data_IF_516487391318
#
_entry.id   IF_516487391318
#
_cell.length_a   1.000
_cell.length_b   1.000
_cell.length_c   1.000
_cell.angle_alpha   90.00
_cell.angle_beta   90.00
_cell.angle_gamma   90.00
#
_symmetry.space_group_name_H-M   'P 1'
#
loop_
_entity.id
_entity.type
_entity.pdbx_description
1 polymer ?
#
# COMPACT_ATOMS: atom_id res chain seq x y z
N UNK A 1 -14.77 5.54 -23.93
CA UNK A 1 -15.98 5.99 -23.48
C UNK A 1 -16.48 7.25 -22.96
N UNK A 2 -17.93 7.61 -22.56
CA UNK A 2 -18.17 9.04 -22.02
C UNK A 2 -17.78 9.51 -20.95
N UNK A 3 -17.03 10.02 -20.42
CA UNK A 3 -17.14 10.69 -18.93
C UNK A 3 -18.33 11.46 -18.37
N UNK A 4 -18.59 10.78 -17.08
CA UNK A 4 -19.66 11.77 -17.04
C UNK A 4 -19.32 12.89 -16.04
N UNK A 5 -19.86 14.20 -15.48
CA UNK A 5 -19.27 15.22 -15.33
C UNK A 5 -19.37 14.31 -13.43
N UNK A 6 -20.28 13.76 -12.46
CA UNK A 6 -20.23 13.05 -11.55
C UNK A 6 -18.56 12.46 -11.52
N UNK A 7 -18.29 11.67 -12.22
CA UNK A 7 -17.17 10.61 -12.16
C UNK A 7 -15.81 11.10 -11.35
N UNK A 8 -15.41 10.39 -10.35
CA UNK A 8 -14.43 10.78 -9.60
C UNK A 8 -13.35 9.90 -10.36
N UNK A 9 -11.99 11.49 -10.38
CA UNK A 9 -11.39 10.96 -10.88
C UNK A 9 -9.75 11.12 -10.22
N UNK A 10 -8.88 10.23 -10.91
CA UNK A 10 -7.52 10.63 -10.10
C UNK A 10 -7.00 11.75 -10.86
N UNK A 11 -6.40 12.78 -10.29
CA UNK A 11 -5.65 13.59 -11.15
C UNK A 11 -4.17 13.63 -10.46
N UNK A 12 -3.62 13.43 -9.82
CA UNK A 12 -2.39 13.23 -9.44
C UNK A 12 -2.07 11.98 -8.35
N UNK A 13 -0.93 11.29 -8.46
CA UNK A 13 -0.68 10.39 -7.93
C UNK A 13 1.01 9.92 -7.83
N UNK A 14 1.32 10.08 -6.42
CA UNK A 14 3.07 10.19 -6.67
C UNK A 14 3.19 9.29 -5.04
N UNK A 15 4.27 8.92 -4.61
CA UNK A 15 4.92 8.00 -3.66
C UNK A 15 6.59 8.61 -3.37
N UNK A 16 6.97 8.31 -2.26
CA UNK A 16 8.13 8.21 -1.66
C UNK A 16 8.97 7.09 -2.26
N UNK A 17 10.18 7.04 -2.44
CA UNK A 17 11.45 5.51 -2.44
C UNK A 17 10.38 4.49 -1.13
N UNK A 18 10.90 3.59 -1.16
CA UNK A 18 10.67 2.85 -0.19
C UNK A 18 11.70 3.02 0.52
N UNK A 19 12.32 3.25 1.86
CA UNK A 19 12.93 2.69 2.94
C UNK A 19 12.99 0.95 3.38
N UNK A 20 14.10 0.51 3.42
CA UNK A 20 14.12 -0.44 4.32
C UNK A 20 14.59 -0.05 5.43
N UNK A 21 14.16 -0.84 6.24
CA UNK A 21 13.87 -1.02 8.19
C UNK A 21 14.97 -0.77 8.28
N UNK A 22 15.12 0.41 9.30
CA UNK A 22 16.21 1.21 9.96
C UNK A 22 17.02 2.08 8.52
N UNK A 23 17.00 1.99 7.46
CA UNK A 23 17.77 2.64 6.33
C UNK A 23 17.23 4.16 6.21
N UNK A 24 17.39 4.53 4.70
CA UNK A 24 17.87 6.59 5.04
C UNK A 24 16.64 6.85 5.55
N UNK A 25 15.19 6.22 5.80
CA UNK A 25 13.87 7.22 6.11
C UNK A 25 13.83 7.07 7.41
N UNK A 26 13.94 5.95 8.16
CA UNK A 26 14.57 5.65 9.68
C UNK A 26 14.09 7.14 10.52
N UNK A 27 14.40 8.29 10.48
CA UNK A 27 14.50 9.62 10.71
C UNK A 27 13.45 10.38 10.91
N UNK A 28 13.02 10.06 9.59
CA UNK A 28 11.30 10.82 9.05
C UNK A 28 10.54 10.06 9.60
N UNK A 29 9.60 10.86 10.36
CA UNK A 29 7.88 9.91 11.01
C UNK A 29 7.27 10.29 9.97
N UNK A 30 5.96 9.09 10.28
CA UNK A 30 5.15 9.00 9.21
C UNK A 30 4.29 10.32 8.53
N UNK A 31 4.27 11.22 9.92
CA UNK A 31 3.58 12.62 9.17
C UNK A 31 4.38 13.64 8.29
N UNK A 32 5.61 13.47 8.42
CA UNK A 32 6.89 14.22 7.76
C UNK A 32 6.75 13.68 6.04
N UNK A 33 6.89 12.09 6.09
CA UNK A 33 6.53 11.61 4.92
C UNK A 33 5.36 11.93 4.69
N UNK A 34 4.47 11.87 4.82
CA UNK A 34 3.15 12.11 4.31
C UNK A 34 3.39 13.73 3.93
N UNK A 35 3.64 14.42 4.59
CA UNK A 35 3.91 16.15 4.27
C UNK A 35 4.31 15.97 2.84
N UNK A 36 5.57 15.10 2.56
CA UNK A 36 6.31 15.13 1.10
C UNK A 36 5.62 14.54 0.03
N UNK A 37 4.55 13.78 0.14
CA UNK A 37 3.68 13.01 -0.78
C UNK A 37 2.62 14.28 -0.95
N UNK A 38 1.85 14.86 0.08
CA UNK A 38 0.74 15.99 0.13
C UNK A 38 1.63 17.43 -1.16
N UNK A 39 2.71 17.68 -0.25
CA UNK A 39 3.13 18.70 -1.45
C UNK A 39 3.63 18.61 -2.44
N UNK A 40 3.81 17.08 -2.69
CA UNK A 40 4.50 16.72 -4.59
C UNK A 40 2.68 16.50 -5.07
N UNK A 41 2.20 16.29 -4.57
CA UNK A 41 0.39 15.89 -5.13
C UNK A 41 -0.12 17.52 -5.62
N UNK A 42 0.21 18.56 -4.82
CA UNK A 42 0.00 19.72 -4.91
C UNK A 42 0.76 20.36 -6.20
N UNK A 43 1.85 20.13 -6.01
CA UNK A 43 2.81 20.95 -7.17
C UNK A 43 2.59 20.00 -8.76
N UNK A 44 2.70 18.67 -8.60
CA UNK A 44 2.10 18.44 -9.69
C UNK A 44 0.91 18.54 -10.23
N UNK A 45 -0.24 18.67 -9.63
CA UNK A 45 -1.53 19.10 -9.92
C UNK A 45 -1.42 20.39 -10.28
N UNK A 46 -0.89 21.26 -9.67
CA UNK A 46 -1.17 22.26 -9.26
C UNK A 46 -2.23 23.12 -8.74
N UNK A 47 -2.92 22.69 -8.15
CA UNK A 47 -4.11 23.10 -7.51
C UNK A 47 -3.86 23.78 -5.90
N UNK A 48 -4.18 24.69 -5.58
CA UNK A 48 -3.94 25.55 -4.65
C UNK A 48 -4.27 24.80 -3.12
N UNK A 49 -3.78 24.97 -2.44
CA UNK A 49 -3.66 24.63 -1.12
C UNK A 49 -4.91 24.71 -0.79
N UNK A 50 -5.42 25.72 -1.24
CA UNK A 50 -7.37 26.61 -0.26
C UNK A 50 -8.29 26.04 -1.10
N UNK A 51 -8.17 25.27 -2.36
CA UNK A 51 -9.65 24.43 -3.34
C UNK A 51 -9.68 22.77 -2.47
N UNK A 52 -8.21 22.71 -1.84
CA UNK A 52 -8.43 20.66 -1.03
C UNK A 52 -9.53 21.21 0.01
N UNK A 53 -10.46 20.18 0.39
CA UNK A 53 -11.02 20.16 0.87
C UNK A 53 -11.47 19.42 2.10
N UNK A 54 -10.45 18.39 2.26
CA UNK A 54 -9.94 17.73 2.95
C UNK A 54 -8.31 16.51 3.06
N UNK A 55 -8.31 15.87 3.60
CA UNK A 55 -6.86 15.25 3.67
C UNK A 55 -7.23 13.57 4.72
N UNK A 56 -6.79 12.54 3.77
CA UNK A 56 -7.84 11.17 4.44
C UNK A 56 -6.28 10.67 4.26
N UNK A 57 -5.55 9.80 5.47
CA UNK A 57 -4.00 9.24 5.22
C UNK A 57 -4.28 8.32 5.79
N UNK A 58 -4.25 6.95 5.47
CA UNK A 58 -3.73 5.32 6.17
C UNK A 58 -2.81 5.67 7.08
N UNK A 59 -2.72 4.98 8.06
CA UNK A 59 -1.74 4.70 8.70
C UNK A 59 -1.86 3.75 10.09
N UNK A 60 -0.54 2.80 9.91
CA UNK A 60 -1.29 1.41 11.08
C UNK A 60 -0.45 2.68 12.51
N UNK A 61 0.47 2.31 12.41
CA UNK A 61 1.35 2.41 13.82
C UNK A 61 2.05 3.59 14.34
N UNK A 62 0.79 4.30 15.23
CA UNK A 62 0.40 5.66 15.21
C UNK A 62 1.02 5.80 16.81
N UNK A 63 1.60 5.26 17.27
CA UNK A 63 1.88 5.25 19.03
C UNK A 63 3.01 6.15 18.89
N UNK A 64 3.05 7.04 19.88
CA UNK A 64 4.09 8.33 20.01
C UNK A 64 3.78 9.43 19.00
N UNK A 65 3.53 8.98 18.02
CA UNK A 65 3.24 9.98 16.48
C UNK A 65 2.58 11.36 16.49
N UNK A 66 1.80 11.67 17.60
CA UNK A 66 0.87 12.57 18.43
C UNK A 66 -0.45 12.83 18.18
N UNK A 67 -1.01 13.58 18.26
CA UNK A 67 -2.00 13.94 17.51
C UNK A 67 -2.67 14.24 16.29
N UNK A 68 -3.34 12.89 15.28
CA UNK A 68 -3.62 12.61 14.51
C UNK A 68 -2.63 13.29 13.46
N UNK A 69 -1.61 12.40 12.98
CA UNK A 69 -0.72 12.45 12.14
C UNK A 69 -1.07 12.84 10.86
N UNK A 70 -2.28 12.47 10.09
CA UNK A 70 -2.95 13.05 8.68
C UNK A 70 -3.22 14.56 8.76
N UNK A 71 -4.01 14.85 9.89
CA UNK A 71 -3.82 16.41 10.64
C UNK A 71 -2.30 17.04 10.38
N UNK A 72 -1.20 16.77 11.06
CA UNK A 72 -0.15 17.28 11.40
C UNK A 72 0.81 16.92 9.49
N UNK A 73 0.68 15.96 8.82
CA UNK A 73 1.34 15.74 7.61
C UNK A 73 0.07 17.19 6.68
N UNK A 74 -1.14 17.22 6.42
CA UNK A 74 -2.07 18.20 6.07
C UNK A 74 -1.62 19.83 6.34
N UNK A 75 -1.55 20.32 7.37
CA UNK A 75 -0.80 21.79 7.97
C UNK A 75 0.46 21.64 7.66
N UNK A 76 1.10 20.60 8.02
CA UNK A 76 2.72 20.98 7.91
C UNK A 76 2.79 21.10 5.94
N UNK A 77 1.81 20.58 5.15
CA UNK A 77 2.17 20.90 3.48
C UNK A 77 1.25 22.15 3.27
N UNK A 78 0.93 22.63 4.58
CA UNK A 78 0.37 24.42 3.74
C UNK A 78 -1.38 23.65 3.14
N UNK A 79 -2.05 23.07 3.77
CA UNK A 79 -3.50 23.20 3.83
C UNK A 79 -3.95 23.64 4.84
N UNK A 80 -5.15 24.57 4.39
CA UNK A 80 -5.29 25.56 5.77
C UNK A 80 -5.88 24.73 7.23
N UNK A 81 -5.77 25.65 8.26
CA UNK A 81 -6.22 24.84 9.22
C UNK A 81 -7.44 25.16 9.44
N UNK A 82 -8.37 25.54 8.37
CA UNK A 82 -9.69 25.29 8.57
C UNK A 82 -10.19 23.96 7.81
N UNK A 83 -9.50 23.61 7.03
CA UNK A 83 -9.73 22.25 6.01
C UNK A 83 -9.16 21.27 7.09
N UNK A 84 -10.65 20.09 7.15
CA UNK A 84 -10.32 19.09 8.14
C UNK A 84 -9.47 17.82 7.80
N UNK A 85 -8.66 17.04 8.50
CA UNK A 85 -8.03 15.64 8.22
C UNK A 85 -8.04 14.55 9.12
N UNK A 86 -7.93 13.75 8.50
CA UNK A 86 -7.99 12.78 9.41
C UNK A 86 -7.45 11.17 8.84
N UNK A 87 -7.17 10.36 9.80
CA UNK A 87 -6.07 8.96 9.47
C UNK A 87 -7.71 7.88 9.77
N UNK A 88 -7.40 6.96 8.54
CA UNK A 88 -7.90 5.55 8.66
C UNK A 88 -6.80 4.43 8.84
N UNK A 89 -7.36 3.52 9.79
CA UNK A 89 -6.16 2.44 9.88
C UNK A 89 -7.48 0.78 9.54
N UNK A 90 -7.23 0.27 8.95
CA UNK A 90 -7.48 -0.54 8.16
C UNK A 90 -6.40 -1.67 8.01
N UNK A 91 -5.21 -1.98 8.81
CA UNK A 91 -3.87 -2.40 8.86
C UNK A 91 -3.37 -2.52 7.30
N UNK A 92 -3.17 -3.63 6.64
CA UNK A 92 -2.47 -3.23 5.59
C UNK A 92 -3.43 -2.49 4.18
N UNK A 93 -4.47 -2.21 4.22
CA UNK A 93 -5.79 -1.72 3.57
C UNK A 93 -5.91 -0.33 4.06
N UNK A 94 -5.38 -0.17 4.74
CA UNK A 94 -5.70 1.69 5.24
C UNK A 94 -5.42 2.81 3.93
N UNK A 95 -4.36 2.59 3.53
CA UNK A 95 -4.01 3.60 1.99
C UNK A 95 -5.03 2.99 1.20
N UNK A 96 -5.67 2.09 0.72
CA UNK A 96 -6.69 2.04 -0.19
C UNK A 96 -8.10 2.26 0.33
N UNK A 97 -8.20 1.94 1.53
CA UNK A 97 -9.63 2.89 2.35
C UNK A 97 -9.39 4.17 2.75
N UNK A 98 -8.50 4.83 2.44
CA UNK A 98 -8.54 5.98 2.80
C UNK A 98 -8.79 6.59 1.50
N UNK A 99 -8.59 6.42 0.41
CA UNK A 99 -8.59 6.59 -1.06
C UNK A 99 -10.32 6.35 -1.54
N UNK A 100 -11.10 4.97 -1.14
CA UNK A 100 -12.18 4.98 -0.71
C UNK A 100 -12.92 5.36 -0.14
N UNK A 101 -12.78 6.10 0.68
CA UNK A 101 -13.44 7.41 2.13
C UNK A 101 -13.33 8.92 1.31
N UNK A 102 -12.39 9.06 0.66
CA UNK A 102 -12.41 10.30 -0.18
C UNK A 102 -13.34 10.00 -1.25
N UNK A 103 -13.33 9.18 -2.47
CA UNK A 103 -14.37 9.10 -3.54
C UNK A 103 -15.74 8.86 -2.88
N UNK A 104 -15.92 8.37 -1.69
CA UNK A 104 -17.48 8.68 -1.19
C UNK A 104 -17.40 9.82 -0.37
N UNK A 105 -17.05 10.66 0.23
CA UNK A 105 -17.35 12.10 0.48
C UNK A 105 -17.18 12.53 -0.51
N UNK A 106 -16.32 12.68 -2.11
CA UNK A 106 -17.13 13.43 -3.38
C UNK A 106 -18.58 13.22 -3.69
N UNK A 107 -18.73 11.62 -3.77
CA UNK A 107 -19.50 10.95 -4.13
C UNK A 107 -21.17 11.74 -3.45
N UNK A 108 -20.82 11.57 -2.01
CA UNK A 108 -22.04 12.63 -1.14
C UNK A 108 -22.53 13.98 -1.38
N UNK A 109 -21.01 14.31 -2.10
CA UNK A 109 -21.06 16.01 -2.00
C UNK A 109 -20.39 16.17 -0.47
N UNK A 110 -20.18 16.25 0.10
CA UNK A 110 -19.41 16.63 1.23
C UNK A 110 -18.12 17.26 1.24
N UNK A 111 -17.15 17.15 -0.21
CA UNK A 111 -15.94 17.78 -0.27
C UNK A 111 -15.67 17.57 -2.16
N UNK A 112 -15.30 18.34 -2.61
CA UNK A 112 -14.80 18.59 -3.92
C UNK A 112 -13.62 17.76 -4.60
N UNK A 113 -12.22 18.38 -4.09
CA UNK A 113 -11.18 17.97 -4.11
C UNK A 113 -10.45 16.84 -2.53
N UNK A 114 -9.99 15.96 -2.05
CA UNK A 114 -9.37 15.18 -1.76
C UNK A 114 -8.21 14.86 -1.93
N UNK A 115 -7.72 14.89 -1.25
CA UNK A 115 -5.88 14.05 -0.97
C UNK A 115 -6.45 12.72 -0.33
N UNK A 116 -5.74 11.55 -1.04
CA UNK A 116 -6.24 10.29 0.04
C UNK A 116 -4.88 9.52 0.04
N UNK A 117 -4.62 8.99 0.89
CA UNK A 117 -2.72 7.79 1.38
C UNK A 117 -2.62 7.49 2.06
N UNK A 118 -1.45 6.94 2.21
CA UNK A 118 -0.82 6.31 3.30
C UNK A 118 0.36 6.84 3.38
N UNK A 119 0.65 6.85 4.81
CA UNK A 119 1.85 7.05 5.47
C UNK A 119 1.93 5.93 6.36
N UNK A 120 3.54 5.45 6.27
CA UNK A 120 3.98 4.89 7.38
C UNK A 120 5.55 4.87 7.88
N UNK A 121 6.20 5.04 9.18
CA UNK A 121 7.51 4.35 9.24
C UNK A 121 7.24 3.88 10.40
N UNK A 122 7.68 2.19 10.22
CA UNK A 122 8.28 0.97 10.77
C UNK A 122 9.25 1.20 11.87
N UNK A 123 10.05 2.00 11.15
CA UNK A 123 11.57 1.88 11.64
C UNK A 123 11.71 2.81 13.23
N UNK A 124 10.68 3.50 13.18
CA UNK A 124 10.69 4.54 14.16
C UNK A 124 9.25 4.07 15.68
N UNK A 125 8.91 3.27 15.61
CA UNK A 125 7.69 2.29 16.10
C UNK A 125 8.43 2.80 17.69
N UNK A 126 7.89 2.83 18.67
CA UNK A 126 7.80 2.87 19.91
C UNK A 126 7.94 1.66 20.89
N UNK A 127 8.73 0.94 22.25
CA UNK A 127 7.73 0.33 22.71
C UNK A 127 7.18 1.08 23.70
N UNK A 128 5.83 0.72 23.63
CA UNK A 128 5.31 0.67 25.39
C UNK A 128 4.50 -0.19 26.23
N UNK A 129 4.35 0.16 27.24
CA UNK A 129 3.51 -0.55 28.19
C UNK A 129 2.34 -0.12 29.16
N UNK A 130 1.77 -1.00 29.71
CA UNK A 130 0.10 -0.65 30.66
C UNK A 130 1.05 -0.04 31.48
N UNK A 131 0.66 1.14 32.33
CA UNK A 131 0.99 1.86 32.96
C UNK A 131 0.35 0.67 34.38
N UNK A 132 1.07 0.91 35.79
CA UNK A 132 0.61 0.35 37.08
C UNK A 132 1.16 1.71 37.87
N UNK A 133 0.14 2.28 39.07
CA UNK A 133 0.97 3.09 40.04
C UNK A 133 2.14 2.67 40.76
N UNK A 134 1.69 0.66 40.78
CA UNK A 134 2.38 0.04 42.04
C UNK A 134 3.78 -0.60 41.52
N UNK A 135 4.17 -0.99 40.14
CA UNK A 135 5.68 -1.42 39.80
C UNK A 135 6.55 -0.67 39.09
N UNK A 136 7.54 -1.18 39.32
CA UNK A 136 9.03 -0.64 38.54
C UNK A 136 8.69 -1.65 36.95
N UNK A 137 8.85 -0.55 35.69
CA UNK A 137 8.96 -1.51 34.73
C UNK A 137 10.00 -2.19 34.56
N UNK A 138 10.00 -3.76 34.65
CA UNK A 138 11.00 -4.33 33.47
C UNK A 138 10.52 -4.29 32.33
N UNK A 139 11.82 -4.41 31.69
CA UNK A 139 12.60 -4.73 29.97
C UNK A 139 11.55 -5.55 29.27
N UNK A 140 10.71 -6.82 30.14
CA UNK A 140 10.01 -8.16 29.48
C UNK A 140 8.53 -7.16 29.26
N UNK A 141 8.11 -6.11 30.59
CA UNK A 141 6.92 -5.91 29.94
C UNK A 141 6.73 -4.71 28.83
N UNK A 142 8.05 -4.38 28.08
CA UNK A 142 7.67 -3.28 26.71
C UNK A 142 7.03 -4.51 26.09
N UNK A 143 6.40 -3.86 24.87
CA UNK A 143 5.70 -4.09 23.45
C UNK A 143 6.47 -3.41 22.51
N UNK A 144 6.64 -3.90 22.05
CA UNK A 144 7.19 -3.81 20.80
C UNK A 144 5.41 -3.75 19.82
N UNK A 145 5.73 -1.93 19.47
CA UNK A 145 3.80 -1.49 18.71
C UNK A 145 4.18 -2.01 17.50
N UNK A 146 5.52 -1.89 16.62
CA UNK A 146 5.41 -2.72 15.69
C UNK A 146 4.77 -4.06 15.27
N UNK A 147 5.90 -4.91 16.03
CA UNK A 147 5.24 -6.18 15.94
C UNK A 147 3.77 -6.54 16.81
N UNK A 148 3.35 -6.04 17.55
CA UNK A 148 1.82 -6.07 18.42
C UNK A 148 1.14 -5.27 17.72
N UNK A 149 0.76 -4.42 17.34
CA UNK A 149 -0.17 -3.76 16.43
C UNK A 149 0.12 -3.93 14.94
N UNK A 150 0.87 -4.22 14.36
CA UNK A 150 1.21 -4.25 13.17
C UNK A 150 1.35 -5.74 12.51
N UNK A 151 1.92 -6.28 13.45
CA UNK A 151 2.22 -7.78 12.60
C UNK A 151 1.91 -8.84 13.64
N UNK A 152 0.78 -8.77 14.09
CA UNK A 152 0.52 -9.85 15.45
C UNK A 152 -0.63 -10.12 15.19
N UNK A 153 -1.50 -11.27 14.54
CA UNK A 153 -3.25 -11.67 14.78
C UNK A 153 -3.34 -11.25 16.11
N UNK A 154 -4.38 -10.29 16.33
CA UNK A 154 -5.13 -10.51 17.44
C UNK A 154 -6.22 -11.11 18.01
N UNK A 155 -6.21 -12.47 17.41
CA UNK A 155 -7.17 -13.48 17.53
C UNK A 155 -6.64 -14.76 18.31
N UNK A 156 -5.22 -15.24 17.40
CA UNK A 156 -4.38 -16.16 17.71
C UNK A 156 -3.03 -15.53 18.33
N UNK A 157 -2.54 -15.06 18.26
CA UNK A 157 -1.53 -13.97 19.06
C UNK A 157 -0.52 -14.62 18.38
N UNK A 158 -0.41 -14.68 17.10
CA UNK A 158 0.75 -15.44 16.22
C UNK A 158 1.20 -14.17 15.48
N UNK A 159 1.95 -13.95 14.63
CA UNK A 159 2.75 -13.80 13.75
C UNK A 159 2.03 -13.67 12.31
N UNK A 160 2.09 -12.43 11.33
CA UNK A 160 1.45 -12.50 10.22
C UNK A 160 2.09 -13.57 9.54
N UNK A 161 3.04 -13.97 9.15
CA UNK A 161 3.56 -15.31 9.13
C UNK A 161 3.51 -16.84 9.14
N UNK A 162 2.41 -16.76 10.17
CA UNK A 162 2.24 -18.06 10.56
C UNK A 162 0.66 -17.89 9.73
N UNK A 163 0.05 -17.27 9.07
CA UNK A 163 -1.29 -17.21 8.12
C UNK A 163 -0.60 -17.61 7.16
N UNK A 164 0.43 -16.73 6.74
CA UNK A 164 1.24 -17.74 5.29
C UNK A 164 1.33 -19.19 5.15
N UNK A 165 2.00 -19.20 6.03
CA UNK A 165 1.99 -20.97 6.00
C UNK A 165 1.05 -21.58 6.46
N UNK A 166 -0.34 -20.92 6.80
CA UNK A 166 -1.63 -22.23 6.87
C UNK A 166 -2.29 -22.09 5.37
N UNK A 167 -1.87 -20.41 4.42
CA UNK A 167 -2.36 -20.38 2.98
C UNK A 167 -1.14 -21.30 2.16
N UNK A 168 0.03 -21.91 2.83
CA UNK A 168 0.85 -22.34 1.39
C UNK A 168 0.44 -23.82 1.80
N UNK A 169 0.41 -24.31 3.45
CA UNK A 169 -0.41 -25.87 3.31
C UNK A 169 -1.20 -25.78 2.89
N UNK A 170 -2.74 -25.00 3.20
CA UNK A 170 -3.91 -25.14 2.60
C UNK A 170 -3.90 -25.24 0.61
N UNK A 171 -2.92 -24.73 0.23
CA UNK A 171 -2.80 -24.60 -1.57
C UNK A 171 -1.59 -25.50 -1.96
N UNK A 172 -1.40 -26.43 -0.95
CA UNK A 172 0.01 -27.07 -1.21
C UNK A 172 1.13 -26.46 -2.12
N UNK A 173 1.52 -25.26 -1.74
CA UNK A 173 2.24 -24.23 -1.77
C UNK A 173 3.67 -24.90 -1.50
N UNK A 174 4.69 -25.30 -2.13
CA UNK A 174 5.95 -25.76 -1.66
C UNK A 174 7.05 -24.85 -1.51
N UNK A 175 7.98 -23.92 -0.98
CA UNK A 175 9.03 -23.55 -0.27
C UNK A 175 9.42 -23.32 -2.17
N UNK A 176 9.81 -23.79 -2.70
CA UNK A 176 10.82 -23.74 -3.79
C UNK A 176 9.72 -22.98 -4.68
N UNK A 177 8.22 -23.25 -4.87
CA UNK A 177 7.37 -22.21 -5.66
C UNK A 177 7.40 -20.92 -5.07
N UNK A 178 7.44 -20.68 -3.97
CA UNK A 178 7.49 -19.55 -3.20
C UNK A 178 9.22 -18.82 -3.23
N UNK A 179 9.64 -19.27 -3.35
CA UNK A 179 11.12 -18.62 -3.48
C UNK A 179 11.41 -18.27 -5.22
N UNK A 180 10.86 -19.09 -6.16
CA UNK A 180 10.88 -18.87 -7.44
C UNK A 180 10.09 -17.94 -7.72
N UNK A 181 9.08 -17.51 -6.90
CA UNK A 181 7.94 -15.99 -7.17
C UNK A 181 8.46 -14.81 -6.39
N UNK A 182 9.64 -15.32 -5.38
CA UNK A 182 10.30 -13.72 -5.28
C UNK A 182 11.04 -14.04 -5.60
N UNK A 183 11.93 -14.21 -6.37
CA UNK A 183 13.07 -14.27 -7.12
C UNK A 183 12.10 -13.57 -8.22
N UNK A 184 11.03 -13.85 -8.88
CA UNK A 184 10.63 -13.47 -9.88
C UNK A 184 10.41 -11.44 -9.55
N UNK A 185 9.78 -11.80 -8.45
CA UNK A 185 9.53 -10.18 -8.07
C UNK A 185 10.48 -9.11 -7.85
N UNK A 186 11.44 -9.77 -7.83
CA UNK A 186 13.45 -9.01 -7.67
C UNK A 186 13.67 -8.81 -9.01
N UNK A 187 13.88 -9.94 -10.22
CA UNK A 187 13.82 -9.61 -11.07
C UNK A 187 13.09 -8.70 -12.55
N UNK A 188 11.65 -8.89 -12.05
CA UNK A 188 10.87 -7.67 -12.33
C UNK A 188 11.32 -6.43 -12.04
N UNK A 189 11.33 -6.12 -10.92
CA UNK A 189 11.53 -5.04 -9.88
C UNK A 189 13.13 -4.28 -10.21
N UNK A 190 14.03 -5.07 -10.57
CA UNK A 190 15.42 -4.62 -11.20
C UNK A 190 15.34 -4.39 -12.69
N UNK A 191 14.59 -4.88 -13.84
CA UNK A 191 14.29 -4.47 -15.29
C UNK A 191 13.34 -3.33 -14.83
N UNK A 192 12.49 -3.06 -14.11
CA UNK A 192 11.75 -2.02 -13.90
C UNK A 192 12.28 -0.41 -13.42
N UNK A 193 13.47 -0.78 -12.74
CA UNK A 193 14.18 0.44 -11.97
C UNK A 193 15.38 0.89 -13.23
N UNK A 194 16.12 -0.61 -14.34
CA UNK A 194 16.78 0.04 -15.25
C UNK A 194 16.43 0.22 -16.07
N UNK A 195 15.05 0.48 -16.75
CA UNK A 195 14.14 0.94 -17.41
C UNK A 195 13.69 2.21 -17.22
N UNK A 196 13.70 2.82 -15.68
CA UNK A 196 13.29 3.97 -15.11
C UNK A 196 11.76 4.03 -14.64
N UNK A 197 11.03 2.90 -14.73
CA UNK A 197 9.45 2.81 -14.57
C UNK A 197 8.58 3.49 -13.50
N UNK A 198 9.92 3.11 -12.78
CA UNK A 198 9.16 4.39 -11.48
C UNK A 198 9.45 5.93 -11.25
N UNK A 199 10.19 6.33 -12.54
CA UNK A 199 10.93 7.83 -11.96
C UNK A 199 9.31 8.96 -11.99
N UNK A 200 8.19 8.69 -12.45
CA UNK A 200 7.36 9.28 -12.49
C UNK A 200 6.18 9.33 -11.45
N UNK A 201 6.43 8.32 -10.79
CA UNK A 201 5.67 8.19 -9.49
C UNK A 201 6.49 8.87 -8.27
N UNK A 202 7.95 8.72 -8.20
CA UNK A 202 8.37 8.61 -7.24
C UNK A 202 8.74 9.95 -7.08
N UNK A 203 8.99 10.62 -5.41
CA UNK A 203 9.09 12.16 -5.64
C UNK A 203 10.79 12.48 -4.59
N UNK A 204 11.61 12.21 -5.29
CA UNK A 204 12.90 12.44 -4.56
C UNK A 204 12.45 13.14 -3.59
N UNK A 205 13.48 12.75 -2.37
CA UNK A 205 13.46 13.36 -0.70
C UNK A 205 15.11 13.42 -0.70
N UNK A 206 15.17 14.82 -0.15
CA UNK A 206 16.61 15.13 0.45
C UNK A 206 15.97 15.54 1.99
N UNK A 207 16.99 14.82 2.94
CA UNK A 207 16.61 15.14 3.87
C UNK A 207 18.35 15.09 4.73
N UNK A 208 18.86 15.66 5.64
CA UNK A 208 20.03 15.64 6.21
C UNK A 208 21.40 15.41 5.15
N UNK A 209 21.04 15.79 4.12
CA UNK A 209 22.17 15.89 2.91
C UNK A 209 21.75 14.28 2.51
N UNK A 210 20.99 13.42 2.71
CA UNK A 210 20.71 12.14 2.24
C UNK A 210 19.77 12.29 1.06
N UNK A 211 20.17 11.89 -0.49
CA UNK A 211 19.53 12.40 -1.45
C UNK A 211 18.97 10.66 -1.58
N UNK A 212 17.59 10.50 -1.82
CA UNK A 212 17.16 9.32 -1.82
C UNK A 212 16.02 9.42 -3.20
N UNK A 213 16.35 8.60 -4.25
CA UNK A 213 15.63 8.90 -5.48
C UNK A 213 14.53 7.51 -5.99
N UNK A 214 15.33 6.31 -5.22
CA UNK A 214 15.44 5.00 -5.74
C UNK A 214 14.50 4.19 -4.42
N UNK A 215 13.90 3.07 -4.77
CA UNK A 215 13.47 2.28 -3.49
C UNK A 215 14.55 1.31 -3.22
N UNK A 216 14.38 1.54 -1.75
CA UNK A 216 15.89 0.86 -0.84
C UNK A 216 16.04 -1.01 -0.46
N UNK A 217 15.06 -1.02 -0.96
CA UNK A 217 14.56 -2.57 -0.49
C UNK A 217 14.98 -3.85 -1.87
N UNK A 218 15.03 -3.46 -2.91
CA UNK A 218 15.36 -4.29 -4.42
C UNK A 218 16.74 -4.64 -3.89
N UNK A 219 16.50 -6.43 -4.15
CA UNK A 219 17.93 -6.88 -4.30
C UNK A 219 19.02 -7.13 -5.51
N UNK A 220 19.62 -6.38 -5.72
CA UNK A 220 20.27 -6.59 -6.85
C UNK A 220 21.08 -8.43 -7.17
N UNK A 221 21.10 -8.76 -8.94
CA UNK A 221 21.79 -10.18 -8.88
C UNK A 221 21.06 -11.18 -7.70
N UNK A 222 20.19 -11.09 -7.08
CA UNK A 222 20.01 -11.79 -6.28
C UNK A 222 19.33 -13.56 -7.18
N UNK A 223 20.41 -14.71 -6.50
CA UNK A 223 19.68 -16.11 -7.50
C UNK A 223 18.93 -17.01 -6.32
N UNK A 224 18.38 -17.70 -7.01
CA UNK A 224 17.23 -18.66 -6.44
C UNK A 224 18.09 -19.55 -5.26
N UNK A 225 19.72 -19.73 -5.74
CA UNK A 225 20.46 -20.64 -4.50
C UNK A 225 20.48 -19.48 -3.44
N UNK A 226 20.65 -18.21 -3.73
CA UNK A 226 20.78 -18.02 -2.31
C UNK A 226 19.21 -17.59 -0.98
N UNK A 227 17.49 -17.49 -1.81
CA UNK A 227 16.68 -17.88 -1.11
C UNK A 227 16.63 -19.31 -0.51
N UNK A 228 17.49 -20.22 -1.24
CA UNK A 228 17.00 -21.42 -0.76
C UNK A 228 18.05 -21.62 0.50
N UNK A 229 19.13 -21.09 0.83
CA UNK A 229 19.81 -21.08 2.34
C UNK A 229 19.33 -20.64 2.89
N UNK A 230 18.37 -19.60 2.90
CA UNK A 230 17.15 -19.07 4.07
C UNK A 230 16.54 -19.79 4.84
N UNK A 231 16.56 -19.76 6.32
CA UNK A 231 15.94 -20.58 7.51
C UNK A 231 14.67 -19.90 7.15
N UNK A 232 13.24 -20.85 7.53
CA UNK A 232 12.44 -20.03 8.20
C UNK A 232 11.78 -19.48 9.09
N UNK A 233 10.88 -18.64 9.35
CA UNK A 233 11.29 -17.64 10.17
C UNK A 233 10.01 -17.48 11.01
N UNK A 234 9.13 -18.42 11.34
CA UNK A 234 7.91 -17.86 11.94
C UNK A 234 7.28 -19.45 12.32
N UNK A 235 7.73 -20.40 11.79
CA UNK A 235 7.46 -22.11 12.11
C UNK A 235 8.50 -22.94 11.88
N UNK A 236 8.81 -23.65 12.78
CA UNK A 236 9.62 -24.70 12.53
C UNK A 236 9.71 -25.66 11.32
N UNK A 237 10.00 -26.16 10.40
CA UNK A 237 9.84 -26.64 9.39
C UNK A 237 8.97 -26.80 8.35
N UNK A 238 8.68 -24.70 8.29
CA UNK A 238 7.88 -23.88 7.57
C UNK A 238 8.67 -23.79 5.99
N UNK A 239 7.86 -23.13 5.61
CA UNK A 239 8.36 -22.61 4.08
C UNK A 239 8.35 -21.08 3.70
N UNK A 240 7.63 -20.56 4.55
CA UNK A 240 8.29 -18.69 4.88
C UNK A 240 9.58 -18.62 5.32
N UNK A 241 10.07 -17.73 4.64
CA UNK A 241 11.24 -17.14 4.83
C UNK A 241 11.09 -15.70 4.74
N UNK A 242 12.31 -14.80 5.15
CA UNK A 242 12.13 -13.61 4.79
C UNK A 242 12.84 -13.14 2.92
N UNK A 243 13.41 -13.84 2.44
CA UNK A 243 13.43 -13.73 1.24
C UNK A 243 12.21 -13.96 0.46
N UNK A 244 11.09 -14.68 0.87
CA UNK A 244 9.63 -15.21 0.14
C UNK A 244 8.84 -14.12 0.67
N UNK A 245 8.89 -13.35 1.97
CA UNK A 245 7.98 -12.64 2.69
C UNK A 245 8.17 -11.05 2.05
N UNK A 246 7.16 -9.79 2.47
CA UNK A 246 7.80 -8.14 1.99
C UNK A 246 8.63 -8.00 3.15
N UNK A 247 9.06 -7.00 2.94
CA UNK A 247 9.67 -6.46 3.97
C UNK A 247 8.93 -5.47 5.16
N UNK A 248 10.01 -5.12 6.29
CA UNK A 248 9.35 -4.04 7.32
C UNK A 248 9.91 -2.80 6.72
N UNK A 249 9.37 -1.87 6.40
CA UNK A 249 9.24 -0.73 5.35
C UNK A 249 8.73 0.61 6.22
N UNK A 250 9.22 1.72 5.37
CA UNK A 250 9.55 3.23 5.42
C UNK A 250 8.18 4.00 4.11
N UNK A 251 7.67 4.88 4.18
CA UNK A 251 7.35 5.12 3.12
C UNK A 251 5.63 6.12 3.17
N UNK A 252 5.49 6.86 2.17
CA UNK A 252 4.19 7.23 2.24
C UNK A 252 3.92 7.21 0.35
N UNK A 253 2.37 7.31 0.33
CA UNK A 253 2.03 7.78 -1.14
C UNK A 253 0.32 8.44 -1.15
N UNK A 254 0.14 9.29 -2.54
CA UNK A 254 -0.71 10.27 -2.05
C UNK A 254 -1.27 9.99 -3.28
N UNK A 255 -2.71 10.59 -3.08
CA UNK A 255 -3.60 10.53 -4.40
C UNK A 255 -3.85 11.75 -4.32
N UNK A 256 -4.23 12.81 -5.45
CA UNK A 256 -5.44 14.07 -5.89
C UNK A 256 -6.79 13.45 -5.95
N UNK A 257 -7.88 13.35 -5.36
CA UNK A 257 -9.83 12.98 -6.48
C UNK A 257 -10.02 14.00 -6.28
N UNK A 258 -11.02 13.75 -7.19
CA UNK A 258 -12.23 15.00 -7.41
C UNK A 258 -13.23 14.30 -8.42
N UNK A 259 -13.88 15.80 -9.07
CA UNK A 259 -14.96 15.08 -9.63
C UNK A 259 -14.66 15.68 -11.23
N UNK A 260 -15.18 14.58 -12.42
CA UNK A 260 -14.47 14.91 -13.68
C UNK A 260 -14.97 16.37 -14.32
N UNK A 261 -15.66 16.67 -13.72
CA UNK A 261 -16.17 18.27 -13.87
C UNK A 261 -15.43 19.34 -13.45
N UNK A 262 -15.32 18.89 -11.81
CA UNK A 262 -14.35 19.95 -11.00
C UNK A 262 -12.71 20.03 -11.77
N UNK A 263 -12.29 18.35 -11.90
CA UNK A 263 -10.95 18.71 -12.90
C UNK A 263 -10.75 19.26 -14.06
N UNK A 264 -12.18 19.46 -15.15
CA UNK A 264 -11.91 20.66 -16.18
C UNK A 264 -12.16 21.73 -15.40
N UNK A 265 -12.85 22.54 -14.93
CA UNK A 265 -12.82 23.49 -14.24
C UNK A 265 -11.43 24.06 -13.48
N UNK A 266 -10.80 23.00 -13.07
CA UNK A 266 -9.50 23.77 -12.22
C UNK A 266 -8.06 23.36 -13.61
N UNK A 267 -8.53 22.75 -14.85
CA UNK A 267 -7.44 22.60 -15.52
C UNK A 267 -6.50 21.44 -15.31
N UNK A 268 -7.23 20.71 -14.51
CA UNK A 268 -6.43 19.41 -13.99
C UNK A 268 -6.29 18.31 -15.12
N UNK A 269 -5.10 17.03 -15.13
CA UNK A 269 -5.89 16.38 -15.80
C UNK A 269 -5.52 14.94 -14.97
N UNK A 270 -6.98 14.69 -15.18
CA UNK A 270 -7.01 12.74 -14.85
C UNK A 270 -6.40 12.17 -15.55
N UNK A 271 -5.68 11.31 -14.52
CA UNK A 271 -4.91 9.69 -15.28
C UNK A 271 -5.68 8.80 -15.05
N UNK A 272 -6.78 8.41 -14.00
CA UNK A 272 -7.91 7.31 -14.09
C UNK A 272 -8.95 7.71 -13.26
N UNK A 273 -9.63 7.24 -13.84
CA UNK A 273 -11.06 7.02 -12.96
C UNK A 273 -11.67 5.82 -11.87
N UNK A 274 -12.05 6.46 -11.21
CA UNK A 274 -12.26 5.42 -9.71
C UNK A 274 -13.59 4.32 -10.34
N UNK A 275 -13.92 3.05 -10.71
CA UNK A 275 -14.87 2.39 -11.16
C UNK A 275 -15.57 1.64 -10.10
N UNK A 276 -15.43 0.87 -9.06
CA UNK A 276 -15.60 0.15 -7.87
C UNK A 276 -14.77 -0.07 -7.08
N UNK A 277 -15.02 -0.72 -6.34
CA UNK A 277 -14.62 -0.95 -5.21
C UNK A 277 -14.96 -2.57 -4.12
N UNK A 278 -14.19 -3.06 -3.37
CA UNK A 278 -15.07 -3.81 -2.52
C UNK A 278 -14.19 -4.19 -1.43
N UNK A 279 -14.53 -4.17 0.09
CA UNK A 279 -14.27 -4.80 0.78
C UNK A 279 -15.00 -6.10 1.83
N UNK A 280 -13.97 -6.97 2.39
CA UNK A 280 -14.64 -8.15 2.46
C UNK A 280 -13.56 -8.63 3.66
N UNK A 281 -14.42 -9.68 4.87
CA UNK A 281 -14.23 -10.20 5.88
C UNK A 281 -14.05 -12.23 5.60
N UNK A 282 -13.42 -12.42 6.29
CA UNK A 282 -12.68 -13.61 5.99
C UNK A 282 -12.45 -14.51 7.49
N UNK A 283 -11.93 -15.85 7.40
CA UNK A 283 -11.21 -16.26 8.85
C UNK A 283 -9.89 -15.53 8.31
N UNK A 284 -9.47 -15.13 9.99
CA UNK A 284 -8.17 -14.47 10.55
C UNK A 284 -7.02 -15.25 9.97
N UNK A 285 -7.19 -16.59 10.39
CA UNK A 285 -5.98 -17.48 9.96
C UNK A 285 -5.18 -17.84 8.36
N UNK A 286 -6.14 -17.23 7.71
CA UNK A 286 -6.44 -17.58 6.16
C UNK A 286 -6.56 -16.02 5.33
N UNK A 287 -5.71 -14.88 6.22
CA UNK A 287 -5.83 -13.37 5.99
C UNK A 287 -5.23 -13.53 4.54
N UNK A 288 -4.26 -13.91 4.56
CA UNK A 288 -3.49 -13.57 2.27
C UNK A 288 -4.79 -13.87 1.73
N UNK A 289 -6.14 -14.75 1.44
CA UNK A 289 -6.68 -15.26 0.81
C UNK A 289 -7.79 -14.04 0.71
N UNK A 290 -8.00 -12.78 1.53
CA UNK A 290 -8.53 -11.85 1.47
C UNK A 290 -8.95 -11.23 -0.51
N UNK A 291 -7.76 -10.95 -0.50
CA UNK A 291 -7.77 -10.65 -2.17
C UNK A 291 -8.75 -11.42 -3.50
N UNK A 292 -8.78 -12.23 -3.14
CA UNK A 292 -9.56 -13.47 -3.97
C UNK A 292 -10.83 -12.78 -3.98
N UNK A 293 -11.82 -12.50 -2.96
CA UNK A 293 -13.15 -12.48 -3.02
C UNK A 293 -13.16 -10.51 -3.01
N UNK A 294 -12.79 -10.08 -2.64
CA UNK A 294 -12.64 -8.39 -2.85
C UNK A 294 -12.08 -8.20 -3.91
N UNK A 295 -11.55 -8.87 -5.23
CA UNK A 295 -11.30 -8.58 -6.69
C UNK A 295 -12.45 -9.15 -7.16
N UNK A 296 -12.85 -9.97 -7.02
CA UNK A 296 -14.64 -10.94 -7.61
C UNK A 296 -15.65 -10.02 -7.06
N UNK A 297 -15.98 -9.61 -5.94
CA UNK A 297 -16.88 -8.14 -5.41
C UNK A 297 -16.84 -6.76 -6.29
N UNK A 298 -15.57 -6.50 -6.37
CA UNK A 298 -15.07 -4.94 -6.92
C UNK A 298 -15.65 -4.97 -8.58
N UNK A 299 -14.62 -6.18 -9.59
CA UNK A 299 -15.21 -6.36 -10.66
C UNK A 299 -16.49 -6.74 -10.94
N UNK A 300 -17.27 -7.71 -10.05
CA UNK A 300 -18.75 -7.87 -10.44
C UNK A 300 -19.40 -6.33 -10.24
N UNK A 301 -19.35 -5.75 -9.50
CA UNK A 301 -20.31 -4.11 -9.21
C UNK A 301 -20.02 -3.61 -10.71
N UNK A 302 -18.91 -3.64 -11.52
CA UNK A 302 -19.39 -2.97 -12.66
C UNK A 302 -19.35 -4.26 -13.87
N UNK A 303 -19.41 -5.39 -14.02
CA UNK A 303 -20.23 -6.77 -14.83
C UNK A 303 -18.45 -6.49 -15.61
N UNK A 304 -17.16 -6.66 -14.93
CA UNK A 304 -16.15 -7.15 -15.65
C UNK A 304 -15.74 -8.64 -15.38
N UNK A 305 -15.97 -8.93 -16.33
CA UNK A 305 -14.74 -10.56 -16.07
C UNK A 305 -13.25 -10.23 -15.71
N UNK A 306 -12.64 -10.70 -15.03
CA UNK A 306 -11.37 -11.04 -14.88
C UNK A 306 -10.62 -10.48 -16.08
N UNK A 307 -10.66 -11.34 -16.74
CA UNK A 307 -9.60 -11.62 -18.25
C UNK A 307 -9.49 -10.44 -19.00
N UNK A 308 -10.71 -9.39 -18.60
CA UNK A 308 -10.93 -8.16 -19.05
C UNK A 308 -10.05 -6.87 -18.45
N UNK A 309 -9.72 -7.55 -17.00
CA UNK A 309 -8.73 -6.47 -16.63
C UNK A 309 -7.09 -6.30 -17.05
N UNK A 310 -6.56 -5.34 -17.76
CA UNK A 310 -5.36 -5.64 -18.13
C UNK A 310 -4.62 -5.48 -17.16
N UNK A 311 -3.98 -4.82 -16.21
CA UNK A 311 -3.48 -5.08 -15.08
C UNK A 311 -3.95 -5.40 -13.62
N UNK A 312 -3.47 -5.57 -12.79
CA UNK A 312 -3.55 -5.97 -11.56
C UNK A 312 -2.25 -5.76 -11.03
N UNK A 313 -2.07 -5.02 -9.99
CA UNK A 313 -1.30 -4.92 -8.54
C UNK A 313 -1.97 -5.50 -7.09
N UNK A 314 -1.97 -6.90 -6.85
CA UNK A 314 -1.83 -7.14 -5.86
C UNK A 314 -0.58 -7.33 -4.64
N UNK A 315 -0.93 -6.85 -3.47
CA UNK A 315 0.23 -6.57 -2.53
C UNK A 315 0.53 -8.08 -1.78
N UNK A 316 2.48 -8.21 -2.66
CA UNK A 316 2.84 -9.55 -2.01
C UNK A 316 3.07 -9.23 -0.72
N UNK A 317 2.20 -9.54 0.20
CA UNK A 317 2.67 -9.34 1.85
C UNK A 317 3.71 -10.83 1.88
N UNK A 318 2.74 -12.06 1.80
CA UNK A 318 3.78 -13.26 1.22
C UNK A 318 3.26 -13.69 -0.37
N UNK A 319 4.54 -14.63 -1.03
CA UNK A 319 4.31 -14.91 -1.82
C UNK A 319 3.30 -15.91 -2.06
N UNK A 320 3.31 -16.94 -0.82
CA UNK A 320 2.39 -18.42 -0.42
C UNK A 320 0.76 -17.67 -0.87
N UNK A 321 0.71 -16.42 -0.50
CA UNK A 321 -0.63 -15.96 -0.26
C UNK A 321 -0.60 -15.26 -2.16
N UNK A 322 0.12 -14.57 -2.59
CA UNK A 322 0.09 -14.07 -3.82
C UNK A 322 -0.31 -15.01 -4.59
N UNK A 323 0.67 -15.88 -4.90
CA UNK A 323 0.63 -17.35 -5.45
C UNK A 323 -1.24 -18.41 -5.58
N UNK A 324 -1.29 -18.03 -4.08
CA UNK A 324 -2.67 -18.82 -4.38
C UNK A 324 -3.67 -17.79 -4.59
N UNK A 325 -3.58 -16.44 -4.31
CA UNK A 325 -4.54 -15.50 -4.90
C UNK A 325 -4.89 -15.60 -6.95
N UNK A 326 -3.38 -15.76 -7.00
CA UNK A 326 -3.65 -15.46 -8.49
C UNK A 326 -4.14 -17.06 -9.15
N UNK A 327 -3.34 -18.26 -8.41
CA UNK A 327 -4.42 -19.31 -9.16
C UNK A 327 -5.75 -19.53 -8.91
N UNK A 328 -6.47 -19.19 -7.85
CA UNK A 328 -7.73 -19.50 -7.11
C UNK A 328 -8.38 -18.04 -8.45
N UNK A 329 -8.07 -16.92 -8.89
CA UNK A 329 -8.69 -16.31 -9.52
C UNK A 329 -8.48 -16.70 -11.13
N UNK A 330 -7.87 -17.94 -11.30
CA UNK A 330 -7.14 -17.69 -12.75
C UNK A 330 -6.83 -16.67 -13.53
N UNK A 331 -6.44 -15.84 -12.85
CA UNK A 331 -5.84 -14.80 -13.58
C UNK A 331 -4.23 -15.10 -14.09
N UNK A 332 -3.92 -14.02 -15.56
CA UNK A 332 -2.71 -14.24 -16.12
C UNK A 332 -1.69 -13.23 -15.62
N UNK A 333 -0.37 -14.35 -14.61
CA UNK A 333 0.72 -14.13 -13.85
C UNK A 333 1.33 -12.83 -14.70
N UNK A 334 1.25 -12.39 -15.84
CA UNK A 334 1.79 -11.97 -16.49
C UNK A 334 1.33 -10.24 -16.65
N UNK A 335 -0.05 -10.39 -16.27
CA UNK A 335 -0.74 -9.14 -15.78
C UNK A 335 -0.28 -8.30 -14.43
N UNK A 336 -0.05 -9.30 -13.47
CA UNK A 336 0.30 -8.89 -11.80
C UNK A 336 1.76 -8.49 -11.90
N UNK A 337 1.26 -7.60 -11.18
CA UNK A 337 2.56 -6.70 -10.22
C UNK A 337 3.89 -6.65 -11.68
N UNK A 338 3.59 -6.06 -12.40
CA UNK A 338 4.31 -6.35 -14.20
C UNK A 338 6.15 -5.45 -13.71
N UNK A 339 5.70 -4.60 -12.86
CA UNK A 339 6.95 -4.38 -12.46
C UNK A 339 7.69 -4.68 -10.97
N UNK A 340 6.96 -6.03 -10.91
CA UNK A 340 7.46 -6.17 -8.92
C UNK A 340 6.78 -5.84 -8.34
N UNK A 341 6.74 -6.50 -7.00
CA UNK A 341 5.64 -6.36 -5.39
C UNK A 341 6.33 -6.42 -4.93
N UNK A 342 5.55 -6.22 -3.69
CA UNK A 342 5.70 -5.56 -1.90
C UNK A 342 7.29 -6.94 -1.68
N UNK A 343 7.16 -7.96 -1.74
CA UNK A 343 8.73 -8.87 -1.79
C UNK A 343 9.66 -8.16 -1.89
N UNK A 344 9.51 -7.17 -3.67
CA UNK A 344 10.98 -6.77 -4.05
C UNK A 344 11.18 -5.18 -3.53
N UNK A 345 9.78 -4.53 -3.20
CA UNK A 345 9.75 -3.15 -3.54
C UNK A 345 9.67 -3.04 -1.95
N UNK A 346 8.81 -3.57 -0.82
CA UNK A 346 8.62 -3.12 0.20
C UNK A 346 6.97 -2.75 0.97
N UNK A 347 7.05 -2.75 2.12
CA UNK A 347 5.39 -2.80 2.67
C UNK A 347 5.60 -2.00 3.82
N UNK A 348 5.96 -0.87 3.41
CA UNK A 348 5.05 -0.13 4.82
C UNK A 348 3.61 0.16 4.97
N UNK A 349 3.05 -0.72 6.21
CA UNK A 349 1.60 -1.23 6.13
C UNK A 349 0.84 -0.14 5.86
N UNK A 350 0.46 0.66 6.40
CA UNK A 350 -0.67 1.54 6.36
C UNK A 350 -0.51 2.83 4.89
N UNK A 351 0.85 2.56 3.95
CA UNK A 351 0.62 3.30 3.02
C UNK A 351 0.93 2.39 1.77
N UNK A 352 0.94 1.23 1.94
CA UNK A 352 0.90 -0.05 0.43
C UNK A 352 -0.34 0.37 -0.03
N UNK A 353 -1.46 -0.10 0.08
CA UNK A 353 -2.76 0.21 -0.39
C UNK A 353 -2.99 1.37 -1.24
N UNK A 354 -2.17 2.61 -0.68
CA UNK A 354 -1.92 3.58 -1.79
C UNK A 354 -1.20 3.91 -2.64
N UNK A 355 0.43 2.78 -2.63
CA UNK A 355 1.44 2.57 -3.34
C UNK A 355 0.97 1.78 -4.49
N UNK A 356 0.73 0.86 -4.12
CA UNK A 356 0.18 -0.36 -5.33
C UNK A 356 -0.68 0.24 -6.16
N UNK A 357 -1.71 1.40 -6.04
CA UNK A 357 -2.80 2.32 -6.77
C UNK A 357 -1.69 2.74 -7.46
N UNK A 358 -0.44 4.03 -6.76
CA UNK A 358 0.08 4.76 -7.43
C UNK A 358 0.81 3.91 -9.04
N UNK A 359 1.54 3.03 -8.65
CA UNK A 359 2.16 2.11 -9.56
C UNK A 359 1.11 1.58 -10.66
N UNK A 360 -0.16 1.21 -10.06
CA UNK A 360 -0.99 0.29 -11.47
C UNK A 360 -0.92 1.94 -12.51
N UNK A 361 -1.59 2.99 -11.74
CA UNK A 361 -1.77 3.88 -12.76
C UNK A 361 -1.04 4.41 -13.28
N UNK A 362 0.42 4.48 -13.06
CA UNK A 362 1.51 4.78 -13.82
C UNK A 362 1.62 3.56 -15.02
N UNK A 363 1.99 2.67 -14.70
CA UNK A 363 2.09 1.64 -15.67
C UNK A 363 1.01 1.42 -16.40
N UNK A 364 -0.15 1.65 -16.17
CA UNK A 364 -1.62 1.57 -16.65
C UNK A 364 -1.22 2.66 -17.92
N UNK A 365 -1.07 3.69 -17.79
CA UNK A 365 -0.90 4.98 -18.34
C UNK A 365 0.85 4.64 -20.08
N UNK A 366 1.72 4.11 -19.02
CA UNK A 366 2.80 3.55 -19.77
C UNK A 366 2.78 2.61 -20.85
N UNK A 367 2.13 1.55 -20.52
CA UNK A 367 1.38 0.97 -21.34
C UNK A 367 0.23 0.80 -22.29
N UNK A 368 -0.28 2.11 -21.83
CA UNK A 368 -1.59 2.33 -22.92
C UNK A 368 -2.73 1.10 -21.99
N UNK A 369 -2.74 0.68 -21.31
CA UNK A 369 -4.34 -0.28 -20.67
C UNK A 369 -4.86 0.94 -20.15
N UNK A 370 -6.33 -0.05 -20.45
CA UNK A 370 -7.85 0.63 -20.17
C UNK A 370 -8.06 0.41 -19.23
N UNK A 371 -8.33 -1.08 -17.96
CA UNK A 371 -8.53 -1.20 -16.92
C UNK A 371 -7.61 -1.91 -15.53
N UNK A 372 -7.60 -1.65 -14.79
CA UNK A 372 -6.62 -1.65 -13.81
C UNK A 372 -7.26 -2.05 -12.36
N UNK A 373 -6.59 -2.89 -11.46
CA UNK A 373 -7.40 -3.44 -10.35
C UNK A 373 -6.06 -3.72 -9.26
N UNK A 374 -6.11 -2.89 -8.44
CA UNK A 374 -5.41 -2.65 -6.82
C UNK A 374 -6.00 -3.70 -5.66
N UNK A 375 -5.21 -4.74 -5.12
CA UNK A 375 -5.82 -5.25 -4.44
C UNK A 375 -4.60 -5.71 -3.27
N UNK A 376 -5.81 -5.54 -1.85
CA UNK A 376 -4.68 -6.29 -0.30
C UNK A 376 -5.30 -7.63 0.21
N UNK A 377 -4.87 -8.24 1.05
CA UNK A 377 -4.41 -9.12 2.12
C UNK A 377 -4.51 -8.06 3.55
N UNK A 378 -5.95 -8.26 4.35
CA UNK A 378 -5.21 -7.20 5.60
C UNK A 378 -5.43 -8.08 6.58
N UNK A 379 -4.21 -7.69 7.55
CA UNK A 379 -4.19 -8.73 9.19
C UNK A 379 -5.66 -8.42 9.90
N UNK A 380 -6.22 -9.60 10.39
CA UNK A 380 -7.74 -9.69 11.31
C UNK A 380 -8.68 -10.91 10.39
N UNK A 381 -8.23 -11.11 9.16
CA UNK A 381 -8.83 -12.08 8.02
C UNK A 381 -9.83 -10.31 7.17
N UNK A 382 -9.24 -10.02 6.90
CA UNK A 382 -9.92 -8.92 5.60
C UNK A 382 -9.14 -8.84 4.63
N UNK A 383 -10.09 -8.21 3.33
CA UNK A 383 -9.71 -8.67 2.13
C UNK A 383 -9.73 -6.59 1.34
N UNK A 384 -9.46 -5.89 0.34
CA UNK A 384 -9.91 -5.04 -0.40
C UNK A 384 -9.26 -4.60 -1.68
N UNK A 385 -10.43 -4.41 -2.45
CA UNK A 385 -9.70 -4.03 -3.87
C UNK A 385 -10.52 -2.87 -4.38
N UNK A 386 -10.27 -2.21 -5.63
CA UNK A 386 -10.17 -1.34 -6.12
C UNK A 386 -9.98 -1.27 -7.56
N UNK A 387 -10.94 -1.02 -8.10
CA UNK A 387 -11.21 -0.81 -10.21
C UNK A 387 -11.05 0.56 -10.56
N UNK A 388 -9.86 0.71 -11.44
CA UNK A 388 -10.16 1.85 -12.06
C UNK A 388 -10.04 1.70 -13.63
N UNK A 389 -10.32 2.50 -14.34
CA UNK A 389 -10.10 2.74 -15.88
C UNK A 389 -9.50 3.71 -15.96
N UNK A 390 -8.56 4.18 -17.01
CA UNK A 390 -8.25 4.93 -18.02
C UNK A 390 -8.80 5.95 -18.38
N UNK A 391 -8.31 7.39 -18.58
CA UNK A 391 -9.37 8.36 -18.95
C UNK A 391 -8.37 9.24 -20.46
#
# INVERSE_FOLDING_TARGET
MNNKPDDVVICSAVRTPIGTYKGSLKDLKGDQLGTIVINEVLKRSKISNNQIDEVIMGQVLTAAGGQNPARQAAVNAGIPVSKPAYLVNQVCGSGLRAIISGYQQIKLGDANNVICGGQENMSMTPYSYFYSEKKEISKDQLINTMIHDGLTDAFKNYHMGVTAENVAKKFNISRKQQDEFALQSQKKTEIAIENNKFDDEIVQINYKGIILKKDEHPRKDLKLSDLEKLKTAFKDGGTVTPGNSSGINDGAAALLLTTFKEAQQNSLKPLAKIISWASVGLEPSLMGLGPIEAIRQASKKVNWNLNEIDLFEINEAFAAQAIAVISELGIDENKVNVNGGAIALGHPIGASGARILVTLIHEMKKQNKERGCAALCIGGGMGIALCVEKI
#
